data_IF_333748293433
#
_entry.id   IF_333748293433
#
_cell.length_a   1.000
_cell.length_b   1.000
_cell.length_c   1.000
_cell.angle_alpha   90.00
_cell.angle_beta   90.00
_cell.angle_gamma   90.00
#
_symmetry.space_group_name_H-M   'P 1'
#
loop_
_entity.id
_entity.type
_entity.pdbx_description
1 polymer ?
#
# COMPACT_ATOMS: atom_id res chain seq x y z
N UNK A 1 23.35 9.39 -16.25
CA UNK A 1 23.56 10.88 -16.40
C UNK A 1 23.09 10.83 -17.79
N UNK A 2 21.92 10.19 -18.47
CA UNK A 2 21.15 10.82 -20.25
C UNK A 2 21.05 11.73 -19.92
N UNK A 3 21.64 13.00 -20.59
CA UNK A 3 21.12 14.15 -21.12
C UNK A 3 19.94 14.36 -22.37
N UNK A 4 20.37 13.17 -22.98
CA UNK A 4 19.14 12.54 -24.07
C UNK A 4 18.05 12.18 -23.20
N UNK A 5 17.70 11.33 -22.03
CA UNK A 5 16.41 11.12 -21.59
C UNK A 5 15.46 12.38 -21.49
N UNK A 6 16.10 13.40 -20.71
CA UNK A 6 15.80 14.87 -19.96
C UNK A 6 15.23 15.02 -21.46
N UNK A 7 16.05 15.37 -22.18
CA UNK A 7 15.93 16.08 -24.01
C UNK A 7 15.12 15.87 -24.56
N UNK A 8 14.51 14.70 -24.46
CA UNK A 8 13.37 13.63 -25.02
C UNK A 8 12.33 14.29 -24.35
N UNK A 9 12.24 14.26 -23.15
CA UNK A 9 11.03 14.00 -22.07
C UNK A 9 10.20 15.71 -22.12
N UNK A 10 11.81 16.78 -22.44
CA UNK A 10 11.45 18.23 -22.48
C UNK A 10 10.64 18.18 -23.95
N UNK A 11 11.03 18.10 -24.95
CA UNK A 11 10.46 17.61 -26.20
C UNK A 11 9.24 17.86 -26.58
N UNK A 12 9.24 16.38 -25.51
CA UNK A 12 7.66 15.56 -25.78
C UNK A 12 6.62 16.48 -25.05
N UNK A 13 6.61 17.43 -23.94
CA UNK A 13 6.45 17.87 -23.50
C UNK A 13 5.60 19.14 -24.14
N UNK A 14 6.56 19.71 -24.68
CA UNK A 14 6.45 20.77 -25.60
C UNK A 14 5.34 20.13 -26.81
N UNK A 15 5.56 19.31 -26.70
CA UNK A 15 4.16 18.98 -28.00
C UNK A 15 2.79 18.75 -27.30
N UNK A 16 2.79 18.49 -26.25
CA UNK A 16 1.61 17.89 -25.16
C UNK A 16 1.07 16.68 -25.58
N UNK A 17 1.61 16.11 -26.11
CA UNK A 17 1.23 14.61 -26.65
C UNK A 17 1.66 13.52 -26.44
N UNK A 18 1.98 12.13 -26.27
CA UNK A 18 3.05 11.39 -25.71
C UNK A 18 3.00 10.35 -26.81
N UNK A 19 3.53 10.42 -27.82
CA UNK A 19 3.02 9.38 -29.32
C UNK A 19 3.69 7.52 -28.60
N UNK A 20 3.38 6.58 -29.38
CA UNK A 20 3.80 5.14 -29.16
C UNK A 20 5.51 4.97 -29.09
N UNK A 21 5.86 5.85 -29.73
CA UNK A 21 6.98 5.50 -30.63
C UNK A 21 7.94 6.51 -29.31
N UNK A 22 7.81 7.63 -29.33
CA UNK A 22 8.29 8.33 -27.84
C UNK A 22 8.12 7.89 -26.45
N UNK A 23 7.10 6.78 -26.25
CA UNK A 23 7.45 6.07 -24.99
C UNK A 23 8.43 4.86 -25.57
N UNK A 24 8.79 4.61 -26.59
CA UNK A 24 9.39 3.43 -26.98
C UNK A 24 10.69 4.02 -26.76
N UNK A 25 11.04 5.27 -27.20
CA UNK A 25 12.29 6.23 -27.10
C UNK A 25 13.05 6.19 -25.68
N UNK A 26 11.78 6.46 -25.16
CA UNK A 26 11.80 6.69 -23.48
C UNK A 26 12.16 5.54 -22.54
N UNK A 27 11.89 3.98 -22.78
CA UNK A 27 11.83 2.96 -22.74
C UNK A 27 13.53 2.81 -22.45
N UNK A 28 13.53 2.46 -24.10
CA UNK A 28 15.01 2.39 -24.22
C UNK A 28 16.18 3.15 -23.35
N UNK A 29 16.36 4.43 -23.34
CA UNK A 29 16.99 5.21 -22.92
C UNK A 29 16.73 5.11 -21.32
N UNK A 30 15.75 5.28 -20.94
CA UNK A 30 15.94 4.90 -19.01
C UNK A 30 16.41 3.50 -18.74
N UNK A 31 16.09 2.60 -19.25
CA UNK A 31 16.78 0.97 -19.03
C UNK A 31 18.20 0.71 -19.58
N UNK A 32 18.82 1.81 -20.14
CA UNK A 32 20.10 1.46 -20.56
C UNK A 32 20.68 1.28 -19.59
N UNK A 33 20.89 2.12 -18.40
CA UNK A 33 21.77 1.23 -17.21
C UNK A 33 21.36 0.39 -16.48
N UNK A 34 20.54 -0.18 -16.54
CA UNK A 34 19.18 -1.14 -15.84
C UNK A 34 18.28 -0.60 -14.73
N UNK A 35 18.74 0.30 -14.73
CA UNK A 35 17.59 1.32 -13.29
C UNK A 35 17.31 2.36 -13.98
N UNK A 36 16.29 3.37 -13.40
CA UNK A 36 15.86 4.82 -13.71
C UNK A 36 16.34 5.51 -12.98
N UNK A 37 17.29 6.75 -13.06
CA UNK A 37 18.04 7.15 -12.08
C UNK A 37 16.94 8.64 -11.58
N UNK A 38 17.06 9.31 -10.45
CA UNK A 38 16.37 10.01 -9.97
C UNK A 38 16.15 11.08 -10.66
N UNK A 39 16.91 11.38 -11.52
CA UNK A 39 16.52 13.04 -12.31
C UNK A 39 15.44 12.22 -13.70
N UNK A 40 15.76 10.96 -13.81
CA UNK A 40 14.95 10.53 -14.62
C UNK A 40 13.74 10.28 -14.46
N UNK A 41 13.40 9.73 -13.45
CA UNK A 41 12.17 10.35 -12.50
C UNK A 41 11.27 11.27 -12.71
N UNK A 42 12.69 12.45 -12.15
CA UNK A 42 11.98 13.68 -11.91
C UNK A 42 11.34 14.60 -13.31
N UNK A 43 11.97 13.47 -14.35
CA UNK A 43 11.44 14.00 -15.86
C UNK A 43 10.24 13.60 -16.23
N UNK A 44 9.49 12.28 -15.83
CA UNK A 44 9.04 11.69 -16.06
C UNK A 44 7.70 12.15 -15.16
N UNK A 45 7.61 12.68 -14.30
CA UNK A 45 6.64 13.34 -13.24
C UNK A 45 6.55 14.71 -14.11
N UNK A 46 7.65 15.48 -14.77
CA UNK A 46 7.33 16.88 -15.56
C UNK A 46 6.72 16.58 -16.22
N UNK A 47 6.79 15.87 -17.28
CA UNK A 47 5.94 15.18 -18.34
C UNK A 47 4.72 14.89 -18.34
N UNK A 48 4.34 13.82 -17.08
CA UNK A 48 3.04 13.55 -16.58
C UNK A 48 2.11 14.96 -16.58
N UNK A 49 2.77 15.84 -15.35
CA UNK A 49 1.98 17.09 -15.39
C UNK A 49 1.66 18.04 -16.49
N UNK A 50 2.28 17.94 -17.60
CA UNK A 50 1.74 18.84 -18.86
C UNK A 50 1.13 17.81 -19.75
N UNK A 51 0.88 16.77 -19.39
CA UNK A 51 -0.50 15.76 -20.46
C UNK A 51 -1.73 16.74 -19.78
N UNK A 52 -2.38 16.82 -20.57
CA UNK A 52 -4.07 16.77 -20.69
C UNK A 52 -4.50 15.39 -20.23
N UNK A 53 -4.21 14.83 -21.18
CA UNK A 53 -5.42 13.17 -21.08
C UNK A 53 -4.35 12.55 -21.71
N UNK A 54 -3.54 11.97 -20.53
CA UNK A 54 -2.40 10.79 -20.74
C UNK A 54 -3.25 9.61 -20.86
N UNK A 55 -2.78 8.93 -22.48
CA UNK A 55 -3.44 7.72 -23.04
C UNK A 55 -2.51 6.58 -21.91
N UNK A 56 -3.74 5.70 -22.21
CA UNK A 56 -3.52 4.22 -21.07
C UNK A 56 -1.96 3.87 -21.23
N UNK A 57 -1.09 3.43 -22.45
CA UNK A 57 -0.15 3.22 -22.66
C UNK A 57 1.21 4.21 -22.00
N UNK A 58 0.94 5.44 -22.17
CA UNK A 58 1.73 6.50 -20.88
C UNK A 58 1.36 5.93 -19.57
N UNK A 59 0.15 5.79 -18.88
CA UNK A 59 0.23 5.59 -18.06
C UNK A 59 0.74 4.21 -17.45
N UNK A 60 0.76 3.12 -18.05
CA UNK A 60 1.27 1.92 -18.13
C UNK A 60 3.38 2.15 -18.21
N UNK A 61 3.28 3.22 -19.04
CA UNK A 61 4.57 3.22 -18.90
C UNK A 61 5.21 4.63 -17.47
N UNK A 62 4.68 5.26 -17.03
CA UNK A 62 4.68 5.91 -16.03
C UNK A 62 4.71 5.24 -14.90
N UNK A 63 3.58 4.17 -14.62
CA UNK A 63 3.18 3.51 -13.18
C UNK A 63 5.02 2.37 -13.37
N UNK A 64 4.91 1.88 -14.48
CA UNK A 64 6.43 0.83 -14.47
C UNK A 64 7.40 1.27 -13.91
N UNK A 65 7.97 2.35 -14.77
CA UNK A 65 8.86 3.33 -14.94
C UNK A 65 9.37 3.50 -13.17
N UNK A 66 8.10 4.51 -12.52
CA UNK A 66 8.05 5.22 -11.03
C UNK A 66 8.19 4.10 -10.64
N UNK A 67 7.13 3.01 -10.67
CA UNK A 67 7.20 1.82 -9.27
C UNK A 67 8.44 1.03 -9.97
N UNK A 68 8.88 0.78 -10.46
CA UNK A 68 10.55 0.11 -10.38
C UNK A 68 11.62 0.82 -9.71
N UNK A 69 11.49 2.26 -9.84
CA UNK A 69 12.53 3.14 -9.34
C UNK A 69 12.34 3.01 -7.69
N UNK A 70 11.12 3.59 -7.65
CA UNK A 70 10.39 3.49 -6.05
C UNK A 70 10.99 2.40 -5.29
N UNK A 71 10.26 1.38 -5.72
CA UNK A 71 10.22 -0.31 -5.21
C UNK A 71 11.87 -0.77 -4.81
N UNK A 72 12.56 -0.88 -6.08
CA UNK A 72 14.13 -1.40 -6.94
C UNK A 72 15.05 -0.29 -6.44
N UNK A 73 15.21 0.91 -6.37
CA UNK A 73 15.93 1.58 -6.92
C UNK A 73 16.76 1.91 -5.66
N UNK A 74 16.49 2.07 -4.48
CA UNK A 74 18.19 1.31 -3.00
C UNK A 74 17.60 -0.47 -2.60
N UNK A 75 18.81 -0.31 -2.28
CA UNK A 75 18.67 -1.54 -1.78
C UNK A 75 18.08 -1.81 0.11
N UNK A 76 17.82 -2.54 0.52
CA UNK A 76 16.96 -3.74 -0.09
C UNK A 76 15.72 -3.83 -1.27
N UNK A 77 15.42 -4.36 -2.23
CA UNK A 77 14.87 -4.36 -3.17
C UNK A 77 13.80 -4.84 -2.63
N UNK A 78 12.67 -3.93 -3.07
CA UNK A 78 11.34 -4.15 -2.61
C UNK A 78 10.80 -3.72 -1.30
N UNK A 79 11.28 -2.93 -0.67
CA UNK A 79 11.16 -1.80 0.33
C UNK A 79 11.04 -0.92 -0.07
N UNK A 80 10.05 0.15 0.83
CA UNK A 80 9.93 1.37 0.54
C UNK A 80 10.14 2.19 2.06
N UNK A 81 10.92 2.94 2.18
CA UNK A 81 11.37 3.75 3.08
C UNK A 81 10.71 4.81 3.65
N UNK A 82 11.13 5.64 5.33
CA UNK A 82 10.07 6.79 5.16
C UNK A 82 10.28 8.42 4.24
N UNK A 83 11.95 8.11 3.94
CA UNK A 83 12.29 8.83 3.03
C UNK A 83 11.76 8.70 1.13
N UNK A 84 11.72 7.82 0.77
CA UNK A 84 10.83 7.61 -0.15
C UNK A 84 9.52 8.00 -0.18
N UNK A 85 9.03 7.50 0.62
CA UNK A 85 7.42 7.79 0.86
C UNK A 85 7.25 8.77 0.62
N UNK A 86 8.05 10.18 1.66
CA UNK A 86 7.77 11.80 2.01
C UNK A 86 8.30 12.14 0.19
N UNK A 87 9.41 11.57 -0.42
CA UNK A 87 9.70 12.04 -1.59
C UNK A 87 8.31 12.18 -2.74
N UNK A 88 8.21 10.47 -3.23
CA UNK A 88 7.03 9.93 -3.71
C UNK A 88 5.34 10.89 -3.40
N UNK A 89 5.14 11.09 -1.81
CA UNK A 89 4.63 12.06 -1.72
C UNK A 89 4.47 13.74 -2.04
N UNK A 90 5.64 14.02 -2.04
CA UNK A 90 6.22 15.40 -2.38
C UNK A 90 5.71 15.67 -4.24
N UNK A 91 6.14 14.70 -4.50
CA UNK A 91 6.19 14.43 -5.89
C UNK A 91 4.86 14.90 -6.97
N UNK A 92 4.04 13.63 -5.91
CA UNK A 92 2.41 13.85 -6.41
C UNK A 92 1.80 14.80 -5.89
N UNK A 93 1.99 15.22 -4.24
CA UNK A 93 1.10 16.54 -4.01
C UNK A 93 1.56 17.90 -3.58
N UNK A 94 1.58 18.57 -4.80
CA UNK A 94 2.32 19.80 -4.35
C UNK A 94 1.25 20.80 -3.61
N UNK A 95 -0.07 20.69 -3.90
CA UNK A 95 -1.17 21.73 -3.30
C UNK A 95 -1.90 21.53 -2.14
N UNK A 96 -1.78 19.87 -1.73
CA UNK A 96 -2.44 19.29 -0.50
C UNK A 96 -3.66 18.20 -1.54
N UNK A 97 -3.25 17.90 -2.97
CA UNK A 97 -4.22 17.40 -3.97
C UNK A 97 -3.79 16.47 -4.87
N UNK A 98 -4.07 15.20 -5.28
CA UNK A 98 -3.68 14.57 -6.31
C UNK A 98 -4.78 14.42 -7.33
N UNK A 99 -3.41 14.96 -8.25
CA UNK A 99 -4.18 15.59 -9.91
C UNK A 99 -4.96 14.31 -10.33
N UNK A 100 -4.11 13.21 -10.72
CA UNK A 100 -4.79 12.25 -12.13
C UNK A 100 -4.90 11.11 -11.68
N UNK A 101 -5.40 10.08 -12.31
CA UNK A 101 -5.44 8.92 -12.37
C UNK A 101 -4.47 7.93 -11.87
N UNK A 102 -3.28 8.75 -12.99
CA UNK A 102 -2.52 7.58 -13.47
C UNK A 102 -1.13 8.06 -12.06
N UNK A 103 -1.40 8.92 -11.40
CA UNK A 103 -0.56 9.20 -10.23
C UNK A 103 -1.36 8.22 -8.97
N UNK A 104 -2.64 8.01 -8.99
CA UNK A 104 -3.44 7.42 -7.93
C UNK A 104 -2.75 5.88 -8.34
N UNK A 105 -2.66 5.31 -9.55
CA UNK A 105 -2.32 4.14 -9.83
C UNK A 105 -0.88 3.80 -9.28
N UNK A 106 0.04 5.10 -9.71
CA UNK A 106 1.62 4.95 -9.18
C UNK A 106 1.44 4.29 -7.57
N UNK A 107 0.53 4.98 -6.81
CA UNK A 107 0.01 5.38 -5.57
C UNK A 107 -0.03 3.31 -5.22
N UNK A 108 -1.19 3.01 -5.68
CA UNK A 108 -1.56 1.48 -5.66
C UNK A 108 -0.48 0.56 -5.79
N UNK A 109 -0.32 0.87 -7.07
CA UNK A 109 0.84 -0.37 -7.62
C UNK A 109 2.08 -0.23 -6.75
N UNK A 110 2.89 1.01 -6.13
CA UNK A 110 4.16 1.15 -5.46
C UNK A 110 3.51 -0.09 -4.29
N UNK A 111 2.45 0.29 -3.11
CA UNK A 111 2.12 -0.95 -2.50
C UNK A 111 1.66 -2.73 -2.34
N UNK A 112 1.13 -2.60 -3.68
CA UNK A 112 0.85 -4.07 -4.20
C UNK A 112 2.04 -4.55 -4.35
N UNK A 113 3.46 -3.82 -5.24
CA UNK A 113 4.33 -4.52 -5.54
C UNK A 113 5.74 -4.48 -4.10
N UNK A 114 5.74 -3.43 -3.40
CA UNK A 114 6.84 -3.21 -2.34
C UNK A 114 6.23 -4.69 -1.31
N UNK A 115 7.56 -5.67 -0.93
CA UNK A 115 7.37 -6.09 0.69
C UNK A 115 6.65 -5.66 1.41
N UNK A 116 7.20 -4.55 1.85
CA UNK A 116 7.20 -3.15 2.21
C UNK A 116 6.99 -1.99 2.44
N UNK A 117 6.11 -1.19 2.71
CA UNK A 117 5.71 0.48 2.79
C UNK A 117 5.51 1.16 4.01
N UNK A 118 6.08 2.55 4.59
CA UNK A 118 5.52 2.85 5.96
C UNK A 118 4.00 3.78 5.61
N UNK A 119 3.94 3.47 6.76
CA UNK A 119 2.33 3.98 6.78
C UNK A 119 1.96 5.19 6.59
N UNK A 120 2.70 5.99 6.40
CA UNK A 120 3.05 7.65 6.08
C UNK A 120 2.24 7.39 4.44
N UNK A 121 2.80 6.48 3.74
CA UNK A 121 2.34 6.16 2.36
C UNK A 121 1.03 5.74 2.15
N UNK A 122 1.12 4.70 2.83
CA UNK A 122 -0.51 3.98 2.96
C UNK A 122 -2.03 5.17 2.98
N UNK A 123 -1.34 5.98 4.46
CA UNK A 123 -2.79 6.63 4.92
C UNK A 123 -3.23 7.53 3.85
N UNK A 124 -1.45 8.19 3.36
CA UNK A 124 -1.92 9.60 2.35
C UNK A 124 -2.68 8.70 1.29
N UNK A 125 -2.17 7.85 0.20
CA UNK A 125 -2.84 7.60 -0.83
C UNK A 125 -4.97 7.18 -0.36
N UNK A 126 -4.99 6.44 1.05
CA UNK A 126 -6.20 6.38 1.51
C UNK A 126 -6.95 7.50 1.92
N UNK A 127 -6.65 8.76 2.46
CA UNK A 127 -6.75 9.97 2.39
C UNK A 127 -7.38 10.63 0.96
N UNK A 128 -6.26 10.62 0.07
CA UNK A 128 -6.75 10.71 -0.96
C UNK A 128 -8.00 10.09 -1.70
N UNK A 129 -8.30 9.16 -1.73
CA UNK A 129 -9.32 8.13 -1.35
C UNK A 129 -10.67 8.86 -1.14
N UNK A 130 -10.54 8.83 0.69
CA UNK A 130 -11.41 9.21 1.24
C UNK A 130 -11.92 11.08 1.23
N UNK A 131 -10.98 11.74 0.66
CA UNK A 131 -11.56 12.92 0.40
C UNK A 131 -12.31 13.46 -1.22
N UNK A 132 -12.05 12.25 -2.21
CA UNK A 132 -12.62 12.23 -3.35
C UNK A 132 -13.82 11.99 -3.34
N UNK A 133 -14.30 10.78 -2.28
CA UNK A 133 -15.40 10.72 -2.18
C UNK A 133 -16.46 11.46 -0.97
N UNK A 134 -15.30 12.05 -0.06
CA UNK A 134 -16.32 12.89 1.00
C UNK A 134 -16.81 14.40 0.20
N UNK A 135 -15.57 15.03 -1.00
CA UNK A 135 -16.04 16.20 -1.69
C UNK A 135 -16.19 16.12 -2.87
N UNK A 136 -16.10 14.42 -3.52
CA UNK A 136 -16.83 14.14 -4.70
C UNK A 136 -15.42 15.21 -5.98
N UNK A 137 -14.29 15.58 -5.65
CA UNK A 137 -13.45 16.22 -6.05
C UNK A 137 -12.44 15.10 -5.91
N UNK A 138 -11.52 15.13 -7.35
CA UNK A 138 -10.20 14.25 -6.86
C UNK A 138 -9.95 13.60 -8.37
N UNK A 139 -8.90 12.66 -8.24
CA UNK A 139 -8.42 11.91 -9.83
C UNK A 139 -9.65 10.63 -9.75
N UNK A 140 -10.10 10.21 -8.92
CA UNK A 140 -11.74 9.33 -8.99
C UNK A 140 -12.61 9.84 -9.69
N UNK A 141 -12.80 11.42 -9.50
CA UNK A 141 -14.09 12.45 -9.83
C UNK A 141 -13.47 12.99 -11.20
N UNK A 142 -13.43 12.56 -12.41
CA UNK A 142 -12.90 12.95 -13.59
C UNK A 142 -14.20 13.42 -14.58
N UNK A 143 -14.86 14.58 -14.88
CA UNK A 143 -15.37 14.86 -15.40
C UNK A 143 -16.89 14.58 -15.89
N UNK A 144 -17.44 13.85 -15.25
CA UNK A 144 -18.92 12.89 -15.06
C UNK A 144 -19.99 13.24 -14.43
N UNK A 145 -20.79 12.74 -14.50
CA UNK A 145 -22.34 12.33 -13.38
C UNK A 145 -21.76 11.85 -12.28
N UNK A 146 -20.93 12.17 -11.98
CA UNK A 146 -20.30 11.60 -10.12
C UNK A 146 -20.95 12.32 -9.13
N UNK A 147 -22.36 12.18 -8.85
CA UNK A 147 -22.66 12.30 -7.36
C UNK A 147 -21.63 12.56 -6.44
N UNK A 148 -21.39 13.80 -5.94
CA UNK A 148 -20.75 14.41 -4.59
C UNK A 148 -21.04 13.39 -3.46
N UNK A 149 -21.50 12.53 -3.15
CA UNK A 149 -22.27 11.87 -1.81
C UNK A 149 -21.98 10.45 -2.36
N UNK A 150 -21.89 9.86 -3.03
CA UNK A 150 -21.74 7.97 -3.03
C UNK A 150 -20.58 7.55 -3.33
N UNK A 151 -19.79 6.30 -2.50
CA UNK A 151 -18.80 5.76 -3.15
C UNK A 151 -19.51 4.67 -4.39
N UNK A 152 -17.71 4.38 -5.15
CA UNK A 152 -18.54 4.39 -6.79
C UNK A 152 -17.90 2.72 -6.88
N UNK A 153 -18.30 1.84 -7.73
CA UNK A 153 -17.17 0.43 -7.95
C UNK A 153 -15.84 0.87 -8.44
N UNK A 154 -15.56 1.91 -8.98
CA UNK A 154 -13.91 2.46 -9.01
C UNK A 154 -12.98 2.68 -7.92
N UNK A 155 -14.17 3.32 -6.80
CA UNK A 155 -12.99 3.57 -5.22
C UNK A 155 -13.03 2.77 -4.45
N UNK A 156 -14.21 1.80 -4.85
CA UNK A 156 -14.36 0.22 -3.89
C UNK A 156 -13.12 -0.79 -4.11
N UNK A 157 -12.95 -0.93 -5.63
CA UNK A 157 -11.91 -1.36 -6.10
C UNK A 157 -10.26 -1.07 -5.66
N UNK A 158 -10.30 0.22 -5.59
CA UNK A 158 -8.82 0.96 -5.44
C UNK A 158 -8.49 0.87 -3.55
N UNK A 159 -9.73 1.00 -3.13
CA UNK A 159 -9.58 0.96 -1.85
C UNK A 159 -9.16 -0.60 -0.83
N UNK A 160 -10.00 -1.41 -1.72
CA UNK A 160 -9.41 -3.23 -1.76
C UNK A 160 -8.55 -3.28 -2.04
N UNK A 161 -7.60 -2.75 -3.24
CA UNK A 161 -6.09 -2.77 -3.18
C UNK A 161 -5.19 -2.30 -2.77
N UNK A 162 -5.93 -1.50 -1.91
CA UNK A 162 -4.72 -0.72 -0.88
C UNK A 162 -4.85 -1.40 0.55
N UNK A 163 -5.71 -1.60 0.94
CA UNK A 163 -6.55 -1.93 2.69
C UNK A 163 -5.53 -3.66 2.60
N UNK A 164 -5.89 -4.16 1.71
CA UNK A 164 -5.34 -5.80 1.29
C UNK A 164 -3.97 -5.95 0.51
N UNK A 165 -3.28 -4.50 0.83
CA UNK A 165 -1.98 -4.92 -0.15
C UNK A 165 -0.92 -5.57 0.33
N UNK A 166 -0.11 -6.49 0.14
CA UNK A 166 1.00 -7.03 0.72
C UNK A 166 2.04 -6.17 1.34
N UNK A 167 1.92 -4.85 0.95
CA UNK A 167 3.13 -3.71 1.46
C UNK A 167 2.81 -3.09 2.99
N UNK A 168 1.11 -3.67 2.76
CA UNK A 168 0.21 -2.76 3.70
C UNK A 168 0.84 -3.70 5.18
N UNK A 169 0.42 -2.78 6.85
CA UNK A 169 0.70 -2.99 8.02
C UNK A 169 0.30 -4.67 8.27
N UNK A 170 1.56 -5.82 8.14
CA UNK A 170 0.97 -7.21 8.41
C UNK A 170 0.56 -7.39 6.91
N UNK A 171 0.97 -8.81 7.03
CA UNK A 171 0.39 -9.71 5.47
C UNK A 171 -0.98 -8.92 5.35
N UNK A 172 -1.32 -8.54 4.96
CA UNK A 172 -2.84 -8.01 4.28
C UNK A 172 -3.64 -7.75 5.50
N UNK A 173 -3.15 -6.99 6.81
CA UNK A 173 -4.38 -6.57 7.69
C UNK A 173 -4.86 -5.24 7.61
N UNK A 174 -5.90 -5.28 7.96
CA UNK A 174 -6.31 -3.48 8.44
C UNK A 174 -5.72 -3.45 9.42
N UNK A 175 -5.53 -1.41 9.48
CA UNK A 175 -4.98 -0.80 10.58
C UNK A 175 -6.38 -0.24 11.20
N UNK A 176 -6.40 0.32 12.59
CA UNK A 176 -7.58 0.94 13.38
C UNK A 176 -7.71 2.27 12.29
N UNK A 177 -6.55 2.97 11.68
CA UNK A 177 -6.98 4.10 10.76
C UNK A 177 -7.80 3.28 9.70
N UNK A 178 -7.19 2.42 8.51
CA UNK A 178 -8.26 2.02 7.54
C UNK A 178 -9.36 2.00 7.77
N UNK A 179 -9.68 1.01 9.11
CA UNK A 179 -11.75 1.10 9.40
C UNK A 179 -11.80 2.27 10.41
N UNK A 180 -11.42 3.13 11.12
CA UNK A 180 -11.91 4.46 11.33
C UNK A 180 -12.11 5.24 10.02
N UNK A 181 -11.39 5.05 8.91
CA UNK A 181 -11.92 5.58 7.52
C UNK A 181 -12.84 5.31 7.16
N UNK A 182 -13.19 3.59 7.24
CA UNK A 182 -14.00 3.23 5.98
C UNK A 182 -15.26 3.55 7.15
N UNK A 183 -15.60 3.79 8.39
CA UNK A 183 -16.58 4.43 9.23
C UNK A 183 -16.75 5.64 8.87
N UNK A 184 -15.93 6.59 8.66
CA UNK A 184 -16.24 7.51 7.80
C UNK A 184 -16.71 8.03 6.53
N UNK A 185 -16.45 7.21 5.50
CA UNK A 185 -17.06 6.63 4.77
C UNK A 185 -18.04 6.20 4.65
N UNK A 186 -18.70 5.37 5.78
CA UNK A 186 -19.86 4.97 5.54
C UNK A 186 -20.85 5.78 6.22
N UNK A 187 -20.19 6.55 6.84
CA UNK A 187 -21.49 7.73 7.46
C UNK A 187 -21.84 9.17 7.03
N UNK A 188 -20.63 9.35 6.10
CA UNK A 188 -20.82 10.26 5.00
C UNK A 188 -21.69 10.08 3.76
N UNK A 189 -21.77 8.47 3.39
CA UNK A 189 -22.23 8.35 1.85
C UNK A 189 -23.90 7.13 2.46
N UNK A 190 -24.07 7.41 3.94
CA UNK A 190 -25.09 6.32 4.34
C UNK A 190 -26.72 6.89 3.55
N UNK A 191 -27.54 5.81 2.80
CA UNK A 191 -29.14 6.19 2.28
C UNK A 191 -28.63 6.42 1.05
N UNK A 192 -27.33 6.62 0.51
CA UNK A 192 -26.59 7.51 -0.79
C UNK A 192 -27.04 5.86 -1.94
N UNK A 193 -27.00 6.29 -2.94
CA UNK A 193 -26.96 5.07 -4.24
C UNK A 193 -25.05 4.69 -4.05
N UNK A 194 -24.80 4.13 -2.71
CA UNK A 194 -23.42 3.27 -2.91
C UNK A 194 -23.19 2.09 -4.18
N UNK A 195 -22.31 1.98 -4.40
CA UNK A 195 -21.56 0.76 -5.10
C UNK A 195 -22.38 -0.84 -4.75
N UNK A 196 -22.73 -1.88 -5.28
CA UNK A 196 -23.11 -2.36 -4.47
C UNK A 196 -22.03 -3.52 -3.56
N UNK A 197 -20.82 -3.48 -3.84
CA UNK A 197 -19.44 -3.45 -3.13
C UNK A 197 -19.41 -3.04 -2.11
N UNK A 198 -19.55 -1.98 -1.77
CA UNK A 198 -19.67 -1.37 -0.59
C UNK A 198 -19.62 -2.38 0.78
N UNK A 199 -20.67 -2.84 0.90
CA UNK A 199 -21.08 -3.31 2.21
C UNK A 199 -19.69 -4.18 2.06
N UNK A 200 -19.84 -4.96 1.40
CA UNK A 200 -18.34 -6.26 1.26
C UNK A 200 -17.39 -5.53 1.97
N UNK A 201 -16.84 -4.68 1.01
CA UNK A 201 -15.65 -4.20 1.93
C UNK A 201 -15.65 -3.33 2.87
N UNK A 202 -16.65 -2.77 3.59
CA UNK A 202 -15.93 -1.94 4.75
C UNK A 202 -16.43 -3.51 5.51
N UNK A 203 -17.36 -4.94 6.30
CA UNK A 203 -17.54 -5.44 6.64
C UNK A 203 -16.09 -6.13 6.47
N UNK A 204 -15.41 -6.09 4.95
CA UNK A 204 -13.93 -7.17 5.25
C UNK A 204 -13.40 -6.31 6.19
N UNK A 205 -13.10 -5.13 5.95
CA UNK A 205 -11.91 -4.41 5.87
C UNK A 205 -12.09 -4.15 7.40
N UNK A 206 -13.12 -3.69 8.18
CA UNK A 206 -13.75 -3.65 9.52
C UNK A 206 -13.50 -5.10 10.17
N UNK A 207 -13.61 -5.92 9.82
CA UNK A 207 -13.67 -7.20 10.27
C UNK A 207 -12.05 -7.81 10.59
N UNK A 208 -11.40 -7.69 9.50
CA UNK A 208 -9.93 -7.64 9.26
C UNK A 208 -8.83 -6.90 10.43
N UNK A 209 -9.43 -6.05 10.57
CA UNK A 209 -8.67 -5.11 11.64
C UNK A 209 -9.30 -5.78 13.10
N UNK A 210 -10.48 -6.31 13.23
CA UNK A 210 -11.07 -6.65 14.82
C UNK A 210 -10.24 -7.99 14.84
N UNK A 211 -10.28 -8.49 13.74
CA UNK A 211 -9.79 -9.97 13.47
C UNK A 211 -8.25 -10.09 14.04
N UNK A 212 -7.61 -9.14 14.48
CA UNK A 212 -6.24 -9.21 14.95
C UNK A 212 -5.57 -9.69 14.03
N UNK A 213 -5.60 -10.20 12.97
CA UNK A 213 -4.55 -10.58 12.18
C UNK A 213 -3.02 -9.97 12.13
N UNK A 214 -2.60 -9.25 13.09
CA UNK A 214 -1.13 -8.43 13.26
C UNK A 214 -0.66 -9.51 13.74
N UNK A 215 0.23 -10.55 12.80
CA UNK A 215 1.53 -10.39 13.25
C UNK A 215 2.75 -9.69 13.57
N UNK A 216 3.33 -8.97 14.30
CA UNK A 216 3.58 -8.05 15.15
C UNK A 216 5.25 -7.87 14.68
N UNK A 217 5.85 -9.37 14.20
CA UNK A 217 7.03 -9.73 14.01
C UNK A 217 6.73 -10.33 12.26
N UNK A 218 5.66 -10.21 11.57
CA UNK A 218 5.22 -10.16 10.01
C UNK A 218 6.42 -8.99 9.29
N UNK A 219 6.39 -8.22 9.69
CA UNK A 219 7.24 -6.54 8.76
C UNK A 219 7.96 -6.17 9.69
N UNK A 220 9.59 -6.58 8.53
CA UNK A 220 10.56 -6.06 8.91
C UNK A 220 10.88 -4.47 8.11
N UNK A 221 11.28 -3.77 9.06
CA UNK A 221 11.23 -2.31 8.63
C UNK A 221 12.76 -2.45 7.58
N UNK A 222 12.86 -0.79 7.05
CA UNK A 222 14.27 -1.69 5.70
C UNK A 222 15.13 -1.64 6.32
N UNK A 223 15.81 -0.33 7.66
CA UNK A 223 16.82 -0.87 8.34
C UNK A 223 17.31 -2.51 8.75
N UNK A 224 16.43 -3.05 9.42
CA UNK A 224 16.29 -4.42 9.81
C UNK A 224 16.39 -5.29 8.55
N UNK A 225 15.71 -5.17 6.97
CA UNK A 225 16.03 -6.07 6.53
C UNK A 225 17.01 -5.68 5.22
N UNK A 226 17.86 -4.38 5.26
CA UNK A 226 18.92 -4.25 4.88
C UNK A 226 19.89 -4.69 6.10
N UNK A 227 20.30 -4.50 7.46
CA UNK A 227 21.09 -5.35 8.41
C UNK A 227 21.05 -6.81 8.15
N UNK A 228 19.86 -7.67 7.76
CA UNK A 228 20.01 -9.07 7.40
C UNK A 228 20.62 -9.16 6.16
N UNK A 229 20.13 -8.54 5.16
CA UNK A 229 21.03 -8.69 3.93
C UNK A 229 22.34 -8.34 3.84
N UNK A 230 22.67 -7.12 4.86
CA UNK A 230 24.37 -7.13 4.96
C UNK A 230 24.56 -8.48 5.58
N UNK A 231 24.33 -8.47 6.96
CA UNK A 231 24.83 -10.00 7.79
C UNK A 231 24.69 -11.41 6.63
N UNK A 232 23.93 -11.68 5.83
CA UNK A 232 23.61 -13.09 5.18
C UNK A 232 24.97 -12.88 4.17
N UNK A 233 24.94 -11.34 3.26
CA UNK A 233 26.33 -11.32 2.37
C UNK A 233 27.66 -11.32 2.77
N UNK A 234 27.81 -11.15 4.53
CA UNK A 234 29.15 -11.31 5.20
C UNK A 234 29.38 -12.85 5.26
N UNK A 235 28.06 -13.35 5.37
CA UNK A 235 28.10 -14.40 6.41
C UNK A 235 28.86 -15.63 4.74
N UNK A 236 28.29 -15.54 3.65
CA UNK A 236 28.34 -16.37 2.16
C UNK A 236 29.91 -16.98 2.00
N UNK A 237 30.82 -15.97 2.40
CA UNK A 237 32.30 -16.24 2.25
C UNK A 237 32.57 -16.83 3.27
N UNK A 238 32.11 -17.01 4.42
CA UNK A 238 32.69 -18.19 5.19
C UNK A 238 31.46 -19.28 6.31
N UNK A 239 31.29 -20.14 5.64
CA UNK A 239 29.73 -21.39 6.35
C UNK A 239 30.34 -22.20 7.27
N UNK A 240 31.56 -22.64 6.78
CA UNK A 240 32.44 -23.44 7.67
C UNK A 240 33.08 -22.49 8.98
N UNK A 241 33.22 -20.92 9.35
CA UNK A 241 33.70 -20.28 10.01
C UNK A 241 32.32 -19.76 11.32
N UNK A 242 31.48 -19.65 10.38
CA UNK A 242 29.97 -19.60 10.83
C UNK A 242 29.50 -20.60 11.92
N UNK A 243 29.85 -21.93 11.54
CA UNK A 243 29.01 -23.12 12.36
C UNK A 243 29.81 -23.12 13.44
N UNK A 244 31.22 -23.29 13.40
CA UNK A 244 32.39 -23.18 14.30
C UNK A 244 32.38 -22.33 15.43
N UNK A 245 31.65 -20.72 15.09
CA UNK A 245 31.58 -19.69 16.35
C UNK A 245 29.80 -19.93 16.57
N UNK A 246 29.34 -20.60 16.02
CA UNK A 246 27.40 -20.92 16.69
C UNK A 246 27.76 -22.27 17.71
N UNK A 247 28.83 -22.86 17.57
CA UNK A 247 29.34 -24.04 18.24
C UNK A 247 29.71 -23.58 19.69
N UNK A 248 30.85 -22.50 19.66
CA UNK A 248 31.47 -22.09 20.68
C UNK A 248 31.02 -21.06 21.45
N UNK A 249 30.14 -20.56 21.10
CA UNK A 249 29.12 -19.52 21.89
C UNK A 249 28.01 -19.67 22.48
N UNK A 250 27.08 -21.10 22.09
CA UNK A 250 25.95 -22.14 22.69
C UNK A 250 26.45 -23.66 22.88
N UNK A 251 27.33 -24.16 23.36
CA UNK A 251 27.30 -25.55 23.32
C UNK A 251 26.21 -26.14 23.28
N UNK A 252 25.30 -25.81 23.98
CA UNK A 252 23.68 -26.53 24.06
C UNK A 252 22.63 -25.77 23.51
N UNK A 253 22.79 -25.45 22.81
CA UNK A 253 21.75 -24.61 21.63
C UNK A 253 21.63 -25.82 20.19
N UNK A 254 22.44 -26.63 19.91
CA UNK A 254 22.67 -27.30 18.76
C UNK A 254 20.99 -28.39 19.01
N UNK A 255 20.58 -29.13 20.48
CA UNK A 255 19.50 -29.80 20.70
C UNK A 255 18.06 -28.77 20.71
N UNK A 256 18.22 -27.64 20.36
CA UNK A 256 16.71 -26.61 20.61
C UNK A 256 16.45 -25.90 19.10
N UNK A 257 17.38 -25.91 18.14
CA UNK A 257 17.42 -25.25 17.09
C UNK A 257 16.77 -26.36 16.14
N UNK A 258 17.35 -27.50 16.33
CA UNK A 258 16.63 -28.90 15.74
C UNK A 258 15.65 -29.65 15.94
N UNK A 259 14.93 -29.32 17.15
CA UNK A 259 13.63 -29.81 17.70
C UNK A 259 12.42 -29.24 17.33
N UNK A 260 12.19 -29.68 15.95
CA UNK A 260 10.74 -30.03 14.92
C UNK A 260 9.97 -30.21 16.45
N UNK A 261 9.18 -29.32 16.66
CA UNK A 261 7.92 -29.24 17.54
C UNK A 261 6.87 -27.83 17.48
N UNK A 262 7.55 -27.60 18.81
CA UNK A 262 6.85 -26.02 19.19
C UNK A 262 6.42 -24.69 18.51
N UNK A 263 7.10 -24.29 17.49
CA UNK A 263 6.57 -23.07 16.52
C UNK A 263 5.28 -22.72 15.71
N UNK A 264 4.75 -24.34 15.43
CA UNK A 264 3.52 -24.06 14.58
C UNK A 264 2.55 -24.42 15.99
N UNK A 265 2.47 -25.05 16.91
CA UNK A 265 1.61 -25.02 18.08
C UNK A 265 1.23 -23.33 18.84
N UNK A 266 2.77 -22.55 18.81
CA UNK A 266 2.45 -21.21 19.24
C UNK A 266 2.02 -20.08 18.56
N UNK A 267 2.17 -20.68 16.99
CA UNK A 267 1.64 -19.52 16.35
C UNK A 267 -0.19 -19.94 16.08
N UNK A 268 -0.27 -21.12 15.95
CA UNK A 268 -1.97 -21.61 16.35
C UNK A 268 -2.54 -21.17 17.24
N UNK A 269 -1.13 -20.63 18.53
CA UNK A 269 -2.20 -20.73 19.69
C UNK A 269 -2.26 -19.08 19.84
N UNK A 270 -1.42 -18.48 19.04
CA UNK A 270 -1.28 -16.72 18.86
C UNK A 270 -2.27 -16.46 18.34
N UNK A 271 -2.71 -17.14 17.12
CA UNK A 271 -3.77 -16.97 16.19
C UNK A 271 -4.66 -16.89 16.84
N UNK A 272 -5.24 -18.11 17.98
CA UNK A 272 -6.65 -18.29 19.02
C UNK A 272 -6.23 -17.52 19.58
N UNK A 273 -5.54 -16.89 20.44
CA UNK A 273 -5.41 -15.91 21.40
C UNK A 273 -6.29 -14.41 20.63
N UNK A 274 -5.34 -13.90 19.66
CA UNK A 274 -5.87 -12.77 18.45
C UNK A 274 -7.19 -13.03 17.72
N UNK A 275 -7.94 -14.39 18.45
CA UNK A 275 -9.17 -14.37 17.91
C UNK A 275 -10.32 -13.67 18.86
N UNK A 276 -10.22 -13.22 19.67
CA UNK A 276 -10.59 -12.77 20.54
C UNK A 276 -10.98 -11.42 20.38
N UNK A 277 -11.91 -10.53 20.43
CA UNK A 277 -12.56 -9.12 20.59
C UNK A 277 -12.32 -8.84 22.02
N UNK A 278 -11.12 -8.25 21.84
CA UNK A 278 -11.06 -7.52 23.60
C UNK A 278 -11.74 -6.42 24.26
N UNK A 279 -11.75 -5.83 25.36
CA UNK A 279 -12.91 -5.21 25.87
C UNK A 279 -12.70 -3.60 25.04
N UNK A 280 -11.40 -3.33 25.24
CA UNK A 280 -10.77 -2.17 24.21
C UNK A 280 -11.21 -1.80 22.31
N UNK A 281 -11.02 -3.33 22.14
CA UNK A 281 -11.95 -3.19 20.95
C UNK A 281 -13.29 -2.96 20.58
N UNK A 282 -14.13 -4.33 21.43
CA UNK A 282 -15.81 -3.75 21.42
C UNK A 282 -16.00 -2.55 22.34
N UNK A 283 -15.30 -1.40 23.26
CA UNK A 283 -15.64 -0.06 23.11
C UNK A 283 -15.60 1.14 21.92
N UNK A 284 -14.24 0.81 21.40
CA UNK A 284 -14.12 1.17 20.07
C UNK A 284 -15.19 0.74 19.07
N UNK A 285 -16.04 -0.55 18.68
CA UNK A 285 -16.57 -0.29 18.16
C UNK A 285 -18.06 -0.13 18.20
N UNK A 286 -18.55 -0.16 19.35
CA UNK A 286 -19.28 0.22 20.42
C UNK A 286 -19.19 2.10 20.04
N UNK A 287 -18.13 2.81 20.14
CA UNK A 287 -18.29 4.27 20.20
C UNK A 287 -18.32 4.58 18.62
N UNK A 288 -17.78 3.92 16.90
CA UNK A 288 -18.02 4.05 15.89
C UNK A 288 -19.45 3.68 15.55
N UNK A 289 -20.13 2.38 16.45
CA UNK A 289 -21.52 2.45 15.57
C UNK A 289 -22.44 3.54 16.24
N UNK A 290 -21.68 4.20 17.53
CA UNK A 290 -23.18 4.72 17.81
C UNK A 290 -22.67 7.10 17.63
N UNK A 291 -21.93 6.72 17.07
CA UNK A 291 -21.29 7.81 16.29
C UNK A 291 -22.32 8.59 15.70
N UNK A 292 -23.19 7.73 14.68
CA UNK A 292 -24.33 8.70 13.96
C UNK A 292 -25.54 8.42 14.65
N UNK A 293 -25.68 7.59 16.10
CA UNK A 293 -27.08 7.59 16.93
C UNK A 293 -27.81 6.87 15.82
N UNK A 294 -27.50 5.46 14.80
CA UNK A 294 -28.28 4.70 14.26
C UNK A 294 -27.39 3.29 13.60
N UNK A 295 -28.08 2.44 14.03
CA UNK A 295 -27.93 1.77 13.93
C UNK A 295 -28.35 0.84 12.34
N UNK A 296 -27.14 0.86 11.61
CA UNK A 296 -27.80 1.22 9.77
C UNK A 296 -27.30 -0.75 9.08
N UNK A 297 -27.69 -0.40 8.07
CA UNK A 297 -27.43 -1.76 7.60
C UNK A 297 -26.32 -2.69 7.21
N UNK A 298 -24.58 -1.92 7.51
CA UNK A 298 -23.38 -2.19 7.32
C UNK A 298 -23.63 -2.22 9.07
N UNK A 299 -23.88 -1.37 9.74
CA UNK A 299 -23.39 -1.86 11.35
C UNK A 299 -23.83 -3.72 11.54
N UNK A 300 -25.29 -3.64 11.13
CA UNK A 300 -26.02 -5.36 11.22
C UNK A 300 -25.01 -5.90 10.52
N UNK A 301 -24.76 -5.98 9.56
CA UNK A 301 -23.80 -6.74 8.23
C UNK A 301 -22.56 -7.10 9.12
N UNK A 302 -21.62 -6.17 9.97
CA UNK A 302 -20.50 -6.20 10.34
C UNK A 302 -20.56 -6.56 11.57
N UNK A 303 -21.76 -7.17 12.31
CA UNK A 303 -22.19 -7.49 13.41
C UNK A 303 -22.57 -8.84 13.35
N UNK A 304 -23.63 -9.15 12.31
CA UNK A 304 -23.46 -10.72 12.06
C UNK A 304 -22.38 -11.59 11.29
N UNK A 305 -21.48 -10.80 10.75
CA UNK A 305 -20.42 -11.43 10.20
C UNK A 305 -19.55 -11.38 11.62
N UNK A 306 -19.25 -10.85 12.34
CA UNK A 306 -18.22 -11.14 13.39
C UNK A 306 -19.22 -11.78 14.45
N UNK A 307 -20.50 -12.32 14.33
CA UNK A 307 -20.99 -13.29 15.64
C UNK A 307 -20.86 -14.41 14.05
N UNK A 308 -20.81 -14.57 13.23
CA UNK A 308 -20.47 -15.92 12.00
C UNK A 308 -18.76 -16.18 12.94
N UNK A 309 -17.70 -15.37 12.39
CA UNK A 309 -16.74 -15.68 12.73
C UNK A 309 -15.62 -16.08 14.19
N UNK A 310 -16.82 -15.68 15.35
CA UNK A 310 -16.25 -15.93 16.75
C UNK A 310 -17.49 -16.23 17.39
N UNK A 311 -18.67 -16.62 16.67
CA UNK A 311 -19.83 -17.65 17.49
C UNK A 311 -19.76 -18.70 17.98
N UNK A 312 -18.21 -19.52 17.44
CA UNK A 312 -18.22 -21.07 16.96
C UNK A 312 -17.25 -21.71 18.23
#
# INVERSE_FOLDING_TARGET
>A
MSVQFSNLAAQVAEDGKVTPEDILALRRLGWESGDITLHEAEAIFELNRRLADPTPEWVDFFVEALGEFIVNGTPPKGYVDEGEAAWLIEALDKDGQLESMAELELLVRVMERAINVPASLKHYALKQIEHAVLLGTGPTRDGGALSDQHITDAECRLLRRIIFSSGGLGAASASREDAEMLFRIKDATLGKPNSAEWTRLFVQGVGNYLMGFTSRNAQLDHARAKELEAFIADNRASTGRFFGRMVRSMPNAFGSVFGRKDTAQNHADMVEAARQIDLDEQDWLDAQMDANGQLDELDRALLDFIEEEFGG
#
